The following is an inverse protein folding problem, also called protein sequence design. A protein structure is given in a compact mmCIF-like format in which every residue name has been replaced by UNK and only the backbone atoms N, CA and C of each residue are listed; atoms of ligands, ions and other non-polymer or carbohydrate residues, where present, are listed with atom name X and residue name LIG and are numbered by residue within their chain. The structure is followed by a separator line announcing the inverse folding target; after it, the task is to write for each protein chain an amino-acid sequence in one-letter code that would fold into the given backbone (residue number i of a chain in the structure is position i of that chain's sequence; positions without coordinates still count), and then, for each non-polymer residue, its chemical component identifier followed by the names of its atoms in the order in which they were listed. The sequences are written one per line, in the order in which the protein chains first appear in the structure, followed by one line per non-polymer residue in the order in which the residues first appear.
data_IF_129968616406
#
_entry.id   IF_129968616406
#
_cell.length_a   1.000
_cell.length_b   1.000
_cell.length_c   1.000
_cell.angle_alpha   90.00
_cell.angle_beta   90.00
_cell.angle_gamma   90.00
#
_symmetry.space_group_name_H-M   'P 1'
#
loop_
_entity.id
_entity.type
_entity.pdbx_description
1 polymer ?
#
# COMPACT_ATOMS: atom_id res chain seq x y z
N UNK A 1 22.43 -54.13 -4.21
CA UNK A 1 23.07 -53.25 -4.21
C UNK A 1 21.97 -52.21 -3.92
N UNK A 2 21.59 -52.19 -2.56
CA UNK A 2 20.20 -51.13 -2.17
C UNK A 2 21.05 -49.64 -1.78
N UNK A 3 20.70 -48.49 -2.81
CA UNK A 3 20.78 -47.54 -2.48
C UNK A 3 19.60 -46.61 -1.94
N UNK A 4 19.45 -46.84 -0.45
CA UNK A 4 18.63 -45.97 0.29
C UNK A 4 18.37 -44.60 0.11
N UNK A 5 18.07 -43.57 -0.50
CA UNK A 5 18.45 -42.41 -0.11
C UNK A 5 17.23 -41.96 0.86
N UNK A 6 17.79 -41.27 2.00
CA UNK A 6 17.06 -40.71 2.79
C UNK A 6 16.74 -39.00 2.68
N UNK A 7 15.45 -39.00 2.88
CA UNK A 7 15.06 -37.56 2.35
C UNK A 7 15.17 -36.85 3.99
N UNK A 8 16.01 -36.19 4.48
CA UNK A 8 16.27 -35.40 4.87
C UNK A 8 14.92 -34.34 4.92
N UNK A 9 13.80 -34.13 5.87
CA UNK A 9 12.90 -32.91 5.51
C UNK A 9 13.18 -32.09 7.07
N UNK A 10 14.05 -30.94 6.52
CA UNK A 10 14.13 -29.85 7.69
C UNK A 10 13.29 -29.29 7.73
N UNK A 11 12.40 -29.30 8.82
CA UNK A 11 11.37 -28.76 9.66
C UNK A 11 11.98 -27.20 9.74
N UNK A 12 11.90 -26.54 9.04
CA UNK A 12 11.58 -24.71 9.50
C UNK A 12 11.26 -24.26 10.72
N UNK A 13 10.93 -24.50 11.87
CA UNK A 13 9.85 -24.48 12.92
C UNK A 13 9.92 -22.48 12.48
N UNK A 14 9.23 -21.85 12.63
CA UNK A 14 8.23 -20.86 12.49
C UNK A 14 8.28 -20.49 13.73
N UNK A 15 9.48 -19.60 14.45
CA UNK A 15 8.62 -19.02 15.57
C UNK A 15 7.94 -17.87 15.38
N UNK A 16 6.71 -18.05 16.16
CA UNK A 16 5.94 -17.40 16.01
C UNK A 16 6.25 -16.89 17.42
N UNK A 17 6.92 -15.30 17.23
CA UNK A 17 6.67 -14.41 18.56
C UNK A 17 5.48 -13.67 18.40
N UNK A 18 4.86 -13.89 19.29
CA UNK A 18 3.46 -13.46 19.28
C UNK A 18 3.78 -12.46 20.79
N UNK A 19 4.56 -11.17 20.49
CA UNK A 19 4.39 -10.04 21.53
C UNK A 19 2.99 -9.51 21.57
N UNK A 20 2.55 -9.77 21.91
CA UNK A 20 0.84 -8.99 22.11
C UNK A 20 1.12 -7.51 22.96
N UNK A 21 1.97 -6.89 22.74
CA UNK A 21 2.42 -5.36 23.58
C UNK A 21 0.97 -4.38 23.37
N UNK A 22 0.23 -4.56 23.97
CA UNK A 22 -0.55 -3.52 24.32
C UNK A 22 0.01 -2.07 24.54
N UNK A 23 0.26 -1.44 23.69
CA UNK A 23 0.20 -0.42 23.76
C UNK A 23 -0.83 0.52 23.24
N UNK A 24 -1.39 0.82 24.83
CA UNK A 24 -2.84 1.56 24.99
C UNK A 24 -2.22 2.89 24.00
N UNK A 25 -3.44 3.43 23.23
CA UNK A 25 -4.13 4.69 22.95
C UNK A 25 -3.42 5.88 23.30
N UNK A 26 -1.98 6.45 23.40
CA UNK A 26 -1.06 7.31 23.44
C UNK A 26 -0.66 7.75 22.33
N UNK A 27 -0.52 6.38 21.68
CA UNK A 27 0.40 7.30 20.72
C UNK A 27 -0.77 7.31 19.28
N UNK A 28 -1.77 6.94 19.20
CA UNK A 28 -2.50 7.00 17.94
C UNK A 28 -2.96 8.70 17.92
N UNK A 29 -2.39 9.60 19.11
CA UNK A 29 -2.73 11.29 18.91
C UNK A 29 -1.68 11.92 18.18
N UNK A 30 -0.21 11.27 17.95
CA UNK A 30 0.88 12.08 17.77
C UNK A 30 1.37 11.59 16.07
N UNK A 31 0.81 10.50 15.62
CA UNK A 31 0.39 9.43 14.33
C UNK A 31 0.12 10.81 12.90
N UNK A 32 0.52 11.23 12.55
CA UNK A 32 0.55 12.20 11.10
C UNK A 32 -0.64 11.29 10.42
N UNK A 33 -1.93 12.41 9.43
CA UNK A 33 -2.88 11.32 8.66
C UNK A 33 -2.61 10.47 7.53
N UNK A 34 -1.80 10.35 6.89
CA UNK A 34 -0.86 9.28 6.29
C UNK A 34 -0.23 7.95 6.96
N UNK A 35 0.30 8.23 8.06
CA UNK A 35 0.81 7.17 9.31
C UNK A 35 -0.97 6.62 9.68
N UNK A 36 -2.08 7.54 10.20
CA UNK A 36 -3.12 6.88 10.68
C UNK A 36 -3.77 5.74 9.07
N UNK A 37 -3.98 6.34 8.18
CA UNK A 37 -4.66 6.05 7.01
C UNK A 37 -3.73 4.49 6.57
N UNK A 38 -2.22 4.45 6.34
CA UNK A 38 -1.77 3.17 6.25
C UNK A 38 -2.22 2.04 7.81
N UNK A 39 -2.22 2.73 8.77
CA UNK A 39 -2.70 1.76 9.79
C UNK A 39 -3.98 1.48 9.51
N UNK A 40 -5.22 1.94 9.04
CA UNK A 40 -6.71 1.73 8.18
C UNK A 40 -6.53 1.00 7.24
N UNK A 41 -5.40 0.98 6.25
CA UNK A 41 -5.64 -0.10 5.48
C UNK A 41 -5.05 -1.12 6.21
N UNK A 42 -3.35 -1.57 6.70
CA UNK A 42 -3.10 -2.73 7.11
C UNK A 42 -4.63 -3.25 7.61
N UNK A 43 -4.87 -2.61 8.91
CA UNK A 43 -6.41 -3.48 9.66
C UNK A 43 -7.58 -4.30 8.93
N UNK A 44 -7.92 -3.16 7.36
CA UNK A 44 -9.13 -4.21 6.58
C UNK A 44 -8.32 -4.90 5.23
N UNK A 45 -7.17 -4.80 4.83
CA UNK A 45 -6.27 -5.59 3.59
C UNK A 45 -5.73 -6.75 4.05
N UNK A 46 -6.44 -7.60 4.78
CA UNK A 46 -5.27 -8.76 5.59
C UNK A 46 -5.06 -9.33 4.80
N UNK A 47 -5.18 -10.14 3.66
CA UNK A 47 -5.28 -10.60 2.40
C UNK A 47 -4.00 -10.03 1.76
N UNK A 48 -3.68 -9.30 1.82
CA UNK A 48 -2.40 -8.40 0.90
C UNK A 48 -1.21 -7.92 2.41
N UNK A 49 -0.05 -8.59 1.98
CA UNK A 49 1.04 -8.06 2.79
C UNK A 49 1.57 -6.55 2.23
N UNK A 50 1.28 -5.72 3.58
CA UNK A 50 2.06 -4.04 3.25
C UNK A 50 3.01 -3.62 3.93
N UNK A 51 4.27 -3.32 3.33
CA UNK A 51 5.40 -3.23 3.72
C UNK A 51 5.65 -1.42 3.45
N UNK A 52 5.82 -1.03 4.65
CA UNK A 52 6.72 0.37 4.38
C UNK A 52 7.62 0.87 4.10
N UNK A 53 8.08 1.27 2.98
CA UNK A 53 9.30 1.70 2.90
C UNK A 53 9.69 3.27 3.15
N UNK A 54 11.05 2.98 4.36
CA UNK A 54 11.03 3.85 4.72
C UNK A 54 12.30 4.29 4.48
N UNK A 55 12.60 5.00 3.27
CA UNK A 55 13.55 5.60 2.56
C UNK A 55 13.90 6.95 2.67
N UNK A 56 15.04 7.82 2.89
CA UNK A 56 15.37 8.85 3.73
C UNK A 56 16.25 9.55 2.16
N UNK A 57 16.97 8.27 1.38
CA UNK A 57 17.56 8.82 0.19
C UNK A 57 17.76 8.45 -1.23
N UNK A 58 16.17 8.01 -1.37
CA UNK A 58 15.67 8.34 -2.72
C UNK A 58 14.28 8.59 -2.65
N UNK A 59 14.28 10.25 -3.08
CA UNK A 59 12.97 11.03 -3.36
C UNK A 59 12.60 10.41 -4.45
N UNK A 60 10.93 10.04 -3.83
CA UNK A 60 10.00 10.02 -4.76
C UNK A 60 9.51 8.37 -5.00
N UNK A 61 10.42 7.40 -4.10
CA UNK A 61 10.08 6.37 -3.51
C UNK A 61 8.29 6.15 -3.26
N UNK A 62 7.68 5.09 -3.57
CA UNK A 62 6.35 4.88 -3.12
C UNK A 62 6.44 4.27 -1.31
N UNK A 63 5.38 4.88 -0.77
CA UNK A 63 5.41 4.55 0.56
C UNK A 63 5.62 2.88 0.90
N UNK A 64 4.66 2.32 0.25
CA UNK A 64 4.36 0.93 0.10
C UNK A 64 5.05 0.07 -0.60
N UNK A 65 5.05 -1.03 -0.43
CA UNK A 65 5.82 -1.83 -1.20
C UNK A 65 3.98 -2.91 -0.71
N UNK A 66 3.38 -3.28 -1.52
CA UNK A 66 2.37 -4.71 -1.86
C UNK A 66 2.42 -5.47 -2.36
N UNK A 67 2.51 -7.15 -1.70
CA UNK A 67 2.52 -8.28 -2.33
C UNK A 67 1.27 -9.05 -1.93
N UNK A 68 0.10 -9.57 -2.59
CA UNK A 68 -1.43 -10.31 -3.11
C UNK A 68 -0.78 -11.90 -2.96
N UNK A 69 -1.70 -12.24 -2.70
CA UNK A 69 -1.64 -13.77 -2.25
C UNK A 69 -1.49 -14.54 -3.68
N UNK A 70 -1.34 -13.75 -4.98
CA UNK A 70 -1.20 -14.57 -6.19
C UNK A 70 0.41 -14.41 -6.68
N UNK A 71 0.97 -13.40 -5.74
CA UNK A 71 2.75 -13.57 -5.36
C UNK A 71 3.07 -12.13 -6.50
N UNK A 72 2.35 -11.53 -6.30
CA UNK A 72 2.07 -10.65 -7.30
C UNK A 72 2.62 -9.32 -6.69
N UNK A 73 3.52 -8.82 -6.78
CA UNK A 73 4.16 -7.18 -6.05
C UNK A 73 3.47 -5.65 -7.07
N UNK A 74 3.43 -4.87 -6.10
CA UNK A 74 2.77 -3.58 -6.52
C UNK A 74 3.18 -2.58 -5.55
N UNK A 75 3.29 -1.54 -5.88
CA UNK A 75 3.55 -0.50 -5.29
C UNK A 75 2.56 0.49 -4.81
N UNK A 76 2.61 1.33 -3.74
CA UNK A 76 1.49 2.16 -3.39
C UNK A 76 1.55 3.00 -2.48
N UNK A 77 1.61 4.42 -3.13
CA UNK A 77 1.24 5.81 -2.54
C UNK A 77 0.09 6.24 -2.18
N UNK A 78 0.85 6.47 -0.57
CA UNK A 78 -0.70 7.09 -0.18
C UNK A 78 -0.69 8.68 0.03
N UNK A 79 -2.15 9.49 0.12
CA UNK A 79 -2.03 10.70 -0.01
C UNK A 79 -3.72 10.74 1.09
N UNK A 80 -3.08 11.98 1.82
CA UNK A 80 -4.29 11.91 2.58
C UNK A 80 -4.88 13.57 2.42
N UNK A 81 -5.98 14.11 2.12
CA UNK A 81 -6.42 15.30 1.58
C UNK A 81 -7.37 15.47 2.49
N UNK A 82 -8.22 16.83 2.67
CA UNK A 82 -9.84 17.44 3.10
C UNK A 82 -10.09 18.62 1.68
N UNK A 83 -9.14 18.46 0.87
CA UNK A 83 -9.96 19.39 -0.44
C UNK A 83 -9.73 18.32 -1.62
N UNK A 84 -10.15 19.16 -2.62
CA UNK A 84 -9.91 18.68 -4.01
C UNK A 84 -8.43 18.28 -4.52
N UNK A 85 -7.49 19.10 -3.88
CA UNK A 85 -6.11 19.38 -4.09
C UNK A 85 -5.11 18.18 -3.77
N UNK A 86 -4.94 17.71 -4.54
CA UNK A 86 -3.54 16.75 -4.51
C UNK A 86 -2.16 17.56 -4.67
N UNK A 87 -1.23 16.92 -3.23
CA UNK A 87 0.02 17.31 -3.84
C UNK A 87 1.42 16.39 -3.79
N UNK A 88 1.80 16.35 -5.36
CA UNK A 88 2.96 15.60 -5.39
C UNK A 88 3.99 16.00 -5.73
N UNK A 89 5.19 15.54 -5.16
CA UNK A 89 6.80 16.29 -5.53
C UNK A 89 6.92 15.94 -6.89
N UNK A 90 7.82 16.46 -7.71
CA UNK A 90 8.33 16.53 -9.12
C UNK A 90 8.68 14.74 -9.15
N UNK A 91 9.28 14.09 -7.95
CA UNK A 91 10.25 13.08 -7.77
C UNK A 91 8.98 11.91 -7.48
N UNK A 92 7.79 11.97 -6.96
CA UNK A 92 6.71 11.37 -6.94
C UNK A 92 5.98 11.17 -8.43
N UNK A 93 6.09 12.29 -9.13
CA UNK A 93 5.50 12.33 -10.36
C UNK A 93 6.61 11.72 -11.43
N UNK A 94 7.88 11.74 -11.27
CA UNK A 94 8.61 11.14 -12.33
C UNK A 94 8.91 9.46 -12.05
N UNK A 95 8.84 9.25 -10.72
CA UNK A 95 8.39 7.93 -10.64
C UNK A 95 7.28 7.20 -11.30
N UNK A 96 6.17 7.63 -11.17
CA UNK A 96 4.78 7.01 -11.92
C UNK A 96 4.77 6.76 -12.79
N UNK A 97 5.47 8.24 -13.50
CA UNK A 97 5.43 8.17 -14.82
C UNK A 97 6.43 7.16 -15.67
N UNK A 98 7.63 7.12 -15.16
CA UNK A 98 8.50 6.13 -15.22
C UNK A 98 8.24 4.62 -15.12
N UNK A 99 7.07 4.76 -14.14
CA UNK A 99 7.18 3.10 -14.04
C UNK A 99 5.14 3.06 -13.59
N UNK A 100 4.65 3.49 -14.68
CA UNK A 100 3.29 3.08 -15.34
C UNK A 100 2.40 1.97 -15.06
N UNK A 101 3.47 0.58 -14.59
CA UNK A 101 2.47 -1.07 -14.48
C UNK A 101 2.47 -0.84 -12.92
N UNK A 102 1.84 -1.69 -12.41
CA UNK A 102 1.76 -2.61 -10.75
C UNK A 102 2.03 -0.76 -9.73
N UNK A 103 1.54 0.05 -10.11
CA UNK A 103 1.98 1.28 -8.93
C UNK A 103 0.50 2.09 -9.18
N UNK A 104 0.23 1.99 -7.77
CA UNK A 104 -1.47 2.93 -7.50
C UNK A 104 -0.68 3.55 -6.17
N UNK A 105 -1.71 4.91 -6.54
CA UNK A 105 -1.79 5.77 -5.66
C UNK A 105 -3.24 5.31 -4.79
N UNK A 106 -3.41 5.86 -3.59
CA UNK A 106 -4.33 5.41 -2.70
C UNK A 106 -4.40 6.62 -2.19
N UNK A 107 -5.61 7.52 -2.12
CA UNK A 107 -5.89 8.45 -1.19
C UNK A 107 -6.84 8.64 -0.42
N UNK A 108 -7.56 9.00 0.71
CA UNK A 108 -8.07 9.24 1.54
C UNK A 108 -8.88 10.73 2.03
N UNK A 109 -9.98 10.99 1.74
CA UNK A 109 -10.68 12.15 1.68
C UNK A 109 -10.80 12.23 3.51
N UNK A 110 -10.15 13.27 4.22
CA UNK A 110 -10.54 13.13 5.46
C UNK A 110 -12.37 13.84 6.12
N UNK A 111 -12.39 14.36 5.16
CA UNK A 111 -13.96 15.34 5.34
C UNK A 111 -14.89 14.29 5.49
N UNK A 112 -14.79 13.29 3.91
CA UNK A 112 -16.04 12.65 3.64
C UNK A 112 -15.28 11.05 4.57
N UNK A 113 -14.26 10.68 4.78
CA UNK A 113 -13.92 9.37 5.05
C UNK A 113 -13.97 8.96 3.64
N UNK A 114 -13.97 9.14 2.46
CA UNK A 114 -13.98 8.25 1.31
C UNK A 114 -12.31 8.41 0.60
N UNK A 115 -12.54 6.21 0.45
CA UNK A 115 -11.33 6.30 -0.31
C UNK A 115 -11.22 5.93 -2.17
N UNK A 116 -10.35 6.25 -2.50
CA UNK A 116 -10.03 6.23 -3.96
C UNK A 116 -8.88 5.27 -4.14
N UNK A 117 -8.63 4.24 -5.17
CA UNK A 117 -7.54 3.95 -6.30
C UNK A 117 -7.72 4.83 -7.24
N UNK A 118 -6.44 4.75 -7.19
CA UNK A 118 -5.88 5.27 -8.93
C UNK A 118 -4.78 4.25 -9.24
N UNK A 119 -4.43 4.36 -10.87
CA UNK A 119 -3.40 4.07 -11.21
C UNK A 119 -2.57 4.92 -11.59
N UNK A 120 -1.11 4.31 -11.17
CA UNK A 120 0.32 5.48 -11.21
C UNK A 120 0.15 6.24 -12.45
N UNK A 121 -0.08 5.01 -13.59
CA UNK A 121 -0.08 5.90 -15.14
C UNK A 121 -1.26 7.05 -15.15
N UNK A 122 -1.92 7.37 -14.10
CA UNK A 122 -2.86 8.37 -14.09
C UNK A 122 -2.22 9.57 -13.38
N UNK A 123 -1.30 9.81 -12.55
CA UNK A 123 -0.87 10.82 -11.75
C UNK A 123 -0.91 12.04 -12.57
N UNK A 124 -0.36 12.79 -13.43
CA UNK A 124 -0.56 13.74 -14.41
C UNK A 124 -2.23 14.50 -14.22
N UNK A 125 -2.98 13.04 -14.74
CA UNK A 125 -4.42 13.84 -14.68
C UNK A 125 -5.08 13.90 -13.34
N UNK A 126 -4.42 12.99 -12.03
CA UNK A 126 -4.79 13.19 -10.37
C UNK A 126 -4.07 14.41 -10.45
N UNK A 127 -2.85 14.78 -10.72
CA UNK A 127 -2.26 16.57 -10.47
C UNK A 127 -3.01 17.15 -10.98
N UNK A 128 -3.50 17.32 -11.56
CA UNK A 128 -4.46 18.58 -12.40
C UNK A 128 -5.76 18.55 -12.00
N UNK A 129 -6.50 17.08 -12.22
CA UNK A 129 -8.22 17.49 -11.70
C UNK A 129 -8.26 17.11 -9.92
N UNK A 130 -7.38 16.24 -9.37
CA UNK A 130 -7.10 16.16 -7.79
C UNK A 130 -8.41 15.34 -7.62
N UNK A 131 -8.90 15.78 -6.08
CA UNK A 131 -9.76 14.40 -5.88
C UNK A 131 -11.10 13.85 -6.72
N UNK A 132 -11.85 15.23 -7.41
CA UNK A 132 -12.74 15.02 -8.21
C UNK A 132 -12.62 13.58 -9.08
N UNK A 133 -11.45 13.72 -9.74
CA UNK A 133 -11.14 12.52 -10.95
C UNK A 133 -11.39 11.36 -10.64
N UNK A 134 -12.06 10.68 -11.76
CA UNK A 134 -13.11 9.25 -11.69
C UNK A 134 -11.74 8.37 -11.19
N UNK A 135 -11.90 7.30 -9.81
CA UNK A 135 -10.72 6.72 -9.50
C UNK A 135 -11.25 5.32 -10.25
N UNK A 136 -10.07 4.37 -10.33
CA UNK A 136 -10.52 3.13 -10.77
C UNK A 136 -11.45 2.47 -9.76
N UNK A 137 -11.11 2.80 -8.92
CA UNK A 137 -12.20 2.05 -7.57
C UNK A 137 -12.46 3.20 -6.18
N UNK A 138 -13.67 3.03 -6.06
CA UNK A 138 -14.23 4.02 -4.34
C UNK A 138 -14.81 2.92 -3.51
N UNK A 139 -14.33 3.48 -2.41
CA UNK A 139 -14.65 2.80 -1.00
C UNK A 139 -13.43 1.29 -0.86
N UNK A 140 -12.93 1.42 0.54
CA UNK A 140 -12.13 0.68 0.82
C UNK A 140 -11.79 -0.78 0.52
N UNK A 141 -13.01 -1.11 0.63
CA UNK A 141 -13.08 -3.02 -0.27
C UNK A 141 -12.89 -3.14 -1.86
N UNK A 142 -13.50 -1.95 -2.58
CA UNK A 142 -13.04 -2.39 -3.43
C UNK A 142 -11.81 -2.08 -4.20
N UNK A 143 -10.79 -0.99 -3.37
CA UNK A 143 -9.54 -1.13 -3.51
C UNK A 143 -8.80 -1.96 -3.35
N UNK A 144 -9.13 -3.03 -2.34
CA UNK A 144 -8.73 -4.09 -1.36
C UNK A 144 -8.89 -5.11 -2.72
N UNK A 145 -10.14 -5.42 -3.30
CA UNK A 145 -10.29 -6.19 -4.41
C UNK A 145 -9.42 -6.15 -5.40
N UNK A 146 -9.16 -4.88 -6.16
CA UNK A 146 -8.54 -4.46 -7.09
C UNK A 146 -7.02 -4.65 -6.76
N UNK A 147 -6.68 -4.48 -5.60
CA UNK A 147 -5.34 -4.93 -5.48
C UNK A 147 -4.78 -6.26 -5.57
N UNK A 148 -5.95 -7.25 -4.73
CA UNK A 148 -5.75 -8.53 -4.41
C UNK A 148 -5.86 -9.24 -6.06
N UNK A 149 -6.69 -8.30 -6.99
CA UNK A 149 -6.70 -8.94 -8.58
C UNK A 149 -5.86 -8.68 -9.07
N UNK A 150 -4.41 -7.57 -8.64
CA UNK A 150 -3.29 -7.48 -9.97
C UNK A 150 -2.57 -8.34 -10.13
N UNK A 151 -2.40 -8.54 -11.78
CA UNK A 151 -1.43 -9.36 -11.61
C UNK A 151 -2.39 -10.33 -12.30
N UNK A 152 -3.23 -11.03 -12.19
CA UNK A 152 -4.48 -11.79 -12.92
C UNK A 152 -4.39 -11.63 -13.90
#
# INVERSE_FOLDING_TARGET
MHFSRLLLCSKVNYCTINTSIEYGSHLENTMGPEAKFYQKLKRNFKSISLIRIENSSLHGTPDLLGYNNSGHFFTLELKVTRSNKIRFSPHQIAFHVKHPKNTFICIEHLGSGTVKLFRGSRIMELEACGFKLDACRLGLDACRLELEACGL
#
